data_IF_187160692528
#
_entry.id   IF_187160692528
#
_cell.length_a   1.000
_cell.length_b   1.000
_cell.length_c   1.000
_cell.angle_alpha   90.00
_cell.angle_beta   90.00
_cell.angle_gamma   90.00
#
_symmetry.space_group_name_H-M   'P 1'
#
loop_
_entity.id
_entity.type
_entity.pdbx_description
1 polymer ?
#
# COMPACT_ATOMS: atom_id res chain seq x y z
N UNK A 1 17.66 9.66 -9.10
CA UNK A 1 16.58 9.48 -8.44
C UNK A 1 15.62 8.36 -9.07
N UNK A 2 15.45 7.04 -8.21
CA UNK A 2 14.99 5.78 -9.08
C UNK A 2 13.25 6.75 -10.00
N UNK A 3 13.01 6.14 -11.10
CA UNK A 3 11.71 6.84 -11.61
C UNK A 3 10.46 6.07 -11.21
N UNK A 4 10.67 4.74 -10.73
CA UNK A 4 9.70 4.04 -10.44
C UNK A 4 9.73 3.62 -9.06
N UNK A 5 8.63 4.03 -8.62
CA UNK A 5 8.39 2.94 -6.71
C UNK A 5 7.65 1.59 -7.09
N UNK A 6 8.29 0.39 -6.52
CA UNK A 6 7.51 -0.57 -6.85
C UNK A 6 7.36 -1.13 -4.63
N UNK A 7 6.22 -1.13 -4.50
CA UNK A 7 5.58 -1.48 -3.37
C UNK A 7 5.28 -3.02 -3.01
N UNK A 8 5.25 -3.85 -2.52
CA UNK A 8 5.74 -4.93 -1.76
C UNK A 8 4.84 -5.15 -0.82
N UNK A 9 4.14 -6.36 -0.50
CA UNK A 9 3.52 -6.59 0.98
C UNK A 9 4.84 -6.65 1.90
N UNK A 10 5.96 -7.65 1.64
CA UNK A 10 6.84 -8.37 2.65
C UNK A 10 8.96 -7.26 2.27
N UNK A 11 9.52 -7.32 3.29
CA UNK A 11 11.13 -7.25 3.27
C UNK A 11 12.05 -7.94 2.18
N UNK A 12 11.55 -9.22 2.23
CA UNK A 12 12.13 -10.50 1.94
C UNK A 12 11.86 -10.42 0.67
N UNK A 13 10.71 -9.82 0.01
CA UNK A 13 10.19 -10.00 -1.60
C UNK A 13 10.88 -9.01 -2.06
N UNK A 14 11.25 -7.43 -1.60
CA UNK A 14 11.08 -6.49 -1.64
C UNK A 14 13.02 -6.41 -1.73
N UNK A 15 13.60 -6.48 -1.28
CA UNK A 15 15.38 -7.00 -1.21
C UNK A 15 15.35 -7.79 -2.58
N UNK A 16 14.67 -9.24 -3.19
CA UNK A 16 14.66 -9.86 -4.00
C UNK A 16 14.45 -9.45 -5.23
N UNK A 17 13.52 -8.47 -5.45
CA UNK A 17 12.81 -7.65 -7.01
C UNK A 17 13.65 -6.62 -6.88
N UNK A 18 14.14 -5.77 -5.69
CA UNK A 18 15.21 -5.09 -6.16
C UNK A 18 16.59 -5.09 -6.93
N UNK A 19 17.34 -6.37 -6.27
CA UNK A 19 17.92 -7.24 -7.19
C UNK A 19 17.57 -7.18 -8.37
N UNK A 20 16.61 -7.50 -8.98
CA UNK A 20 16.24 -8.02 -10.41
C UNK A 20 15.96 -6.86 -11.22
N UNK A 21 15.67 -5.64 -11.03
CA UNK A 21 14.98 -4.39 -11.55
C UNK A 21 16.06 -3.56 -11.41
N UNK A 22 17.01 -3.02 -10.70
CA UNK A 22 17.98 -2.24 -10.66
C UNK A 22 17.64 -0.99 -9.96
N UNK A 23 18.39 0.21 -10.67
CA UNK A 23 18.56 1.51 -10.30
C UNK A 23 17.55 2.77 -10.42
N UNK A 24 16.52 1.71 -11.53
CA UNK A 24 15.25 2.37 -12.36
C UNK A 24 14.40 2.35 -11.34
N UNK A 25 14.21 1.39 -10.29
CA UNK A 25 13.04 1.06 -8.87
C UNK A 25 13.56 1.40 -8.21
N UNK A 26 13.14 1.99 -7.43
CA UNK A 26 13.15 2.21 -5.73
C UNK A 26 11.86 1.35 -5.25
N UNK A 27 12.80 -0.23 -4.62
CA UNK A 27 11.58 -1.50 -4.15
C UNK A 27 11.03 -0.96 -2.58
N UNK A 28 9.55 -1.09 -2.14
CA UNK A 28 9.57 -0.66 -0.70
C UNK A 28 8.58 -1.72 -0.51
N UNK A 29 8.46 -2.20 1.29
CA UNK A 29 7.47 -3.26 1.54
C UNK A 29 6.58 -2.45 2.28
N UNK A 30 5.22 -2.48 2.27
CA UNK A 30 4.16 -1.56 3.20
C UNK A 30 4.08 -2.68 4.61
N UNK A 31 5.04 -4.07 4.55
CA UNK A 31 4.75 -4.50 6.00
C UNK A 31 3.41 -5.63 6.16
N UNK A 32 2.96 -6.07 5.43
CA UNK A 32 1.43 -6.26 5.03
C UNK A 32 0.34 -5.38 5.10
N UNK A 33 -0.73 -5.24 5.18
CA UNK A 33 -1.73 -4.35 5.55
C UNK A 33 -1.39 -3.15 6.01
N UNK A 34 -1.92 -1.95 5.60
CA UNK A 34 -1.63 -0.85 6.38
C UNK A 34 -2.97 0.07 6.65
N UNK A 35 -3.64 -0.47 6.27
CA UNK A 35 -5.35 -0.17 7.06
C UNK A 35 -5.92 -1.17 7.46
N UNK A 36 -6.50 -0.62 8.57
CA UNK A 36 -7.52 -2.04 8.98
C UNK A 36 -9.36 -1.29 9.26
N UNK A 37 -10.44 -2.27 9.76
CA UNK A 37 -11.65 -1.17 10.36
C UNK A 37 -11.09 -0.72 11.45
N UNK A 38 -12.12 0.02 11.69
CA UNK A 38 -11.99 1.19 13.14
C UNK A 38 -12.36 0.08 14.10
N UNK A 39 -11.57 0.09 15.12
CA UNK A 39 -11.66 -0.83 16.39
C UNK A 39 -13.46 -0.22 17.20
N UNK A 40 -14.43 0.56 16.47
CA UNK A 40 -15.36 0.86 17.23
C UNK A 40 -16.83 -0.10 16.72
N UNK A 41 -17.79 0.06 17.44
CA UNK A 41 -18.64 -0.96 16.58
C UNK A 41 -19.83 -0.88 15.50
N UNK A 42 -19.23 1.09 14.88
CA UNK A 42 -19.49 1.33 13.45
C UNK A 42 -18.87 1.10 12.68
N UNK A 43 -18.41 0.44 12.69
CA UNK A 43 -17.33 -0.40 11.39
C UNK A 43 -17.94 -0.34 10.26
N UNK A 44 -18.76 -0.97 10.34
CA UNK A 44 -19.54 -1.69 9.01
C UNK A 44 -20.73 -0.98 9.78
N UNK A 45 -21.26 0.29 8.11
CA UNK A 45 -22.44 0.39 8.26
C UNK A 45 -23.33 -0.80 8.23
N UNK A 46 -24.25 -0.86 8.56
CA UNK A 46 -25.21 -1.78 7.75
C UNK A 46 -26.32 -1.37 7.14
N UNK A 47 -26.95 -0.08 7.12
CA UNK A 47 -27.71 0.99 6.72
C UNK A 47 -27.34 1.44 5.36
N UNK A 48 -26.19 1.52 5.20
CA UNK A 48 -25.30 2.01 3.81
C UNK A 48 -24.59 0.96 2.97
N UNK A 49 -25.44 -0.46 2.80
CA UNK A 49 -24.94 -1.04 2.24
C UNK A 49 -23.66 -1.72 2.63
N UNK A 50 -23.18 -2.16 3.83
CA UNK A 50 -21.99 -2.39 4.69
C UNK A 50 -20.79 -2.24 4.25
N UNK A 51 -20.94 -0.28 3.81
CA UNK A 51 -19.66 0.27 3.69
C UNK A 51 -18.85 0.37 5.13
N UNK A 52 -17.62 0.09 5.21
CA UNK A 52 -16.43 0.07 5.78
C UNK A 52 -15.88 0.93 6.23
N UNK A 53 -15.42 1.67 7.39
CA UNK A 53 -14.43 2.27 7.98
C UNK A 53 -13.18 2.10 8.32
N UNK A 54 -12.66 2.23 7.11
CA UNK A 54 -11.40 1.59 7.28
C UNK A 54 -10.59 2.77 8.18
N UNK A 55 -9.35 2.55 9.18
CA UNK A 55 -8.46 3.54 9.45
C UNK A 55 -6.77 3.01 9.15
N UNK A 56 -5.53 4.13 9.51
CA UNK A 56 -4.60 3.27 9.24
C UNK A 56 -3.60 3.35 10.93
N UNK A 57 -3.68 1.98 11.36
CA UNK A 57 -3.28 1.54 12.59
C UNK A 57 -2.02 2.81 12.90
N UNK A 58 -1.90 2.95 14.64
CA UNK A 58 -0.93 4.05 14.83
C UNK A 58 0.65 3.39 14.59
N UNK A 59 1.27 2.26 14.65
CA UNK A 59 2.04 1.32 14.29
C UNK A 59 2.57 1.65 12.68
N UNK A 60 1.50 2.14 11.81
CA UNK A 60 1.42 1.71 10.10
C UNK A 60 1.62 3.28 9.56
N UNK A 61 1.36 4.60 10.60
CA UNK A 61 1.64 5.95 10.02
C UNK A 61 2.84 6.11 9.41
N UNK A 62 3.51 5.52 10.36
CA UNK A 62 5.04 5.92 9.80
C UNK A 62 5.55 5.40 8.19
N UNK A 63 5.49 4.22 8.21
CA UNK A 63 5.19 3.57 6.53
C UNK A 63 4.54 4.48 5.42
N UNK A 64 3.43 4.64 6.16
CA UNK A 64 2.22 5.60 5.06
C UNK A 64 3.01 6.53 4.64
N UNK A 65 3.41 7.63 5.59
CA UNK A 65 4.07 8.69 5.59
C UNK A 65 5.08 8.69 4.73
N UNK A 66 5.94 7.72 4.69
CA UNK A 66 6.97 7.52 3.96
C UNK A 66 6.77 7.05 2.60
N UNK A 67 5.95 6.23 1.94
CA UNK A 67 5.31 5.55 1.15
C UNK A 67 4.08 7.20 -0.23
N UNK A 68 3.88 7.80 0.86
CA UNK A 68 3.22 8.40 0.24
C UNK A 68 4.33 9.57 -0.42
N UNK A 69 5.01 10.09 0.82
CA UNK A 69 6.42 10.96 0.11
C UNK A 69 7.00 10.42 -1.21
N UNK A 70 7.24 8.53 -1.25
CA UNK A 70 7.95 8.26 -2.64
C UNK A 70 6.97 8.23 -3.62
N UNK A 71 5.68 8.21 -3.30
CA UNK A 71 4.84 8.05 -4.59
C UNK A 71 4.93 9.29 -5.27
N UNK A 72 4.85 10.32 -4.39
CA UNK A 72 4.93 11.96 -4.75
C UNK A 72 6.04 11.92 -5.65
N UNK A 73 6.95 11.50 -5.80
CA UNK A 73 8.34 11.87 -6.13
C UNK A 73 8.63 10.75 -7.59
N UNK A 74 7.81 9.87 -7.39
CA UNK A 74 7.84 8.88 -8.57
C UNK A 74 7.14 8.95 -9.83
N UNK A 75 7.48 8.92 -11.02
CA UNK A 75 6.51 9.05 -12.26
C UNK A 75 5.66 7.93 -12.36
N UNK A 76 5.94 6.64 -11.82
CA UNK A 76 5.05 5.53 -11.88
C UNK A 76 5.24 5.08 -10.67
N UNK A 77 4.26 4.00 -10.07
CA UNK A 77 3.38 3.70 -8.54
C UNK A 77 3.25 2.12 -9.45
N UNK A 78 4.11 1.01 -8.77
CA UNK A 78 3.56 0.10 -8.94
C UNK A 78 2.94 -0.89 -7.83
N UNK A 79 1.69 -1.25 -7.96
CA UNK A 79 1.21 -2.23 -6.95
C UNK A 79 1.88 -3.84 -7.24
N UNK A 80 2.55 -4.22 -6.73
CA UNK A 80 2.99 -5.59 -6.68
C UNK A 80 2.92 -6.74 -5.51
N UNK A 81 1.69 -6.37 -5.10
CA UNK A 81 1.36 -7.74 -4.50
C UNK A 81 1.12 -9.15 -4.58
N UNK A 82 0.58 -9.75 -3.72
CA UNK A 82 0.12 -11.68 -4.62
C UNK A 82 -0.88 -11.33 -5.15
N UNK A 83 -0.96 -12.48 -5.77
CA UNK A 83 -2.13 -12.35 -7.29
C UNK A 83 -3.26 -13.47 -6.28
N UNK A 84 -3.35 -12.79 -5.11
CA UNK A 84 -4.63 -14.00 -4.52
C UNK A 84 -5.95 -12.21 -4.12
N UNK A 85 -6.36 -12.73 -3.15
CA UNK A 85 -7.93 -11.85 -2.90
C UNK A 85 -6.97 -10.68 -1.69
N UNK A 86 -5.61 -11.20 -1.02
CA UNK A 86 -5.18 -11.01 0.13
C UNK A 86 -4.36 -9.52 -0.69
N UNK A 87 -3.38 -9.72 -1.39
CA UNK A 87 -3.03 -9.02 -1.86
C UNK A 87 -3.72 -8.27 -2.64
N UNK A 88 -5.20 -8.44 -3.53
CA UNK A 88 -5.42 -7.21 -4.04
C UNK A 88 -6.14 -6.57 -3.24
N UNK A 89 -6.29 -6.78 -1.70
CA UNK A 89 -6.88 -5.89 -1.30
C UNK A 89 -6.42 -5.01 0.02
N UNK A 90 -4.71 -5.56 -0.04
CA UNK A 90 -3.70 -4.62 0.38
C UNK A 90 -3.03 -3.54 -0.92
N UNK A 91 -3.53 -4.05 -2.28
CA UNK A 91 -3.09 -3.18 -3.20
C UNK A 91 -4.09 -2.09 -3.36
N UNK A 92 -5.34 -2.52 -3.32
CA UNK A 92 -6.64 -1.26 -3.17
C UNK A 92 -6.13 -0.36 -1.79
N UNK A 93 -5.71 -1.46 -0.55
CA UNK A 93 -5.87 0.04 0.36
C UNK A 93 -4.63 0.51 -0.02
N UNK A 94 -3.14 0.41 -0.32
CA UNK A 94 -2.25 1.50 -0.45
C UNK A 94 -2.55 2.38 -1.82
N UNK A 95 -3.35 2.14 -2.69
CA UNK A 95 -4.20 3.03 -3.72
C UNK A 95 -4.85 4.04 -3.18
N UNK A 96 -5.76 3.75 -2.27
CA UNK A 96 -7.10 4.86 -1.69
C UNK A 96 -6.03 5.53 -0.70
N UNK A 97 -5.07 4.64 0.19
CA UNK A 97 -4.29 6.07 1.58
C UNK A 97 -3.57 6.34 1.04
N UNK A 98 -2.62 6.27 -0.33
CA UNK A 98 -1.65 7.21 -0.88
C UNK A 98 -2.19 7.81 -2.25
N UNK A 99 -3.28 7.69 -2.32
CA UNK A 99 -4.18 8.78 -2.82
C UNK A 99 -3.94 8.74 -4.53
N UNK A 100 -3.50 7.42 -5.02
CA UNK A 100 -2.99 7.29 -6.24
C UNK A 100 -4.20 7.80 -7.35
N UNK A 101 -4.02 7.99 -8.23
CA UNK A 101 -4.74 8.13 -10.07
C UNK A 101 -4.38 6.57 -10.61
N UNK A 102 -5.38 6.40 -11.24
CA UNK A 102 -5.50 5.21 -12.40
C UNK A 102 -5.14 6.27 -13.29
N UNK A 103 -3.46 6.04 -14.32
CA UNK A 103 -3.12 6.09 -15.18
C UNK A 103 -4.45 6.29 -16.63
#
# INVERSE_FOLDING_TARGET
MAKNLLIVESPAKAKTIEGYLGKDFLVKSSYGHIRDLVKTDDAIDTDKDFQQKYEVPSDKKAVVSELKKLAKAAETVWLASDEDREGEAISWHLFETLGLKDE
#
